data_IF_883248880729
#
_entry.id   IF_883248880729
#
_cell.length_a   1.000
_cell.length_b   1.000
_cell.length_c   1.000
_cell.angle_alpha   90.00
_cell.angle_beta   90.00
_cell.angle_gamma   90.00
#
_symmetry.space_group_name_H-M   'P 1'
#
loop_
_entity.id
_entity.type
_entity.pdbx_description
1 polymer ?
#
# COMPACT_ATOMS: atom_id res chain seq x y z
N UNK A 1 -46.69 0.81 11.89
CA UNK A 1 -46.38 -0.72 10.83
C UNK A 1 -45.31 0.45 9.76
N UNK A 2 -45.52 1.19 9.17
CA UNK A 2 -44.26 2.43 8.21
C UNK A 2 -43.50 2.64 8.84
N UNK A 3 -43.17 3.13 9.83
CA UNK A 3 -41.99 3.64 10.57
C UNK A 3 -41.36 2.47 11.02
N UNK A 4 -41.79 1.31 11.28
CA UNK A 4 -40.72 0.21 11.22
C UNK A 4 -40.08 -0.48 10.25
N UNK A 5 -40.95 -0.09 9.45
CA UNK A 5 -40.44 -0.63 7.67
C UNK A 5 -39.01 0.65 7.47
N UNK A 6 -39.23 1.81 7.44
CA UNK A 6 -38.40 2.67 7.49
C UNK A 6 -37.18 2.64 8.39
N UNK A 7 -37.46 2.23 9.68
CA UNK A 7 -36.35 1.85 10.28
C UNK A 7 -35.52 0.63 10.08
N UNK A 8 -36.15 -0.64 9.54
CA UNK A 8 -35.42 -1.49 8.96
C UNK A 8 -34.25 -1.33 7.97
N UNK A 9 -35.07 -0.40 6.91
CA UNK A 9 -34.48 0.21 5.88
C UNK A 9 -33.44 1.10 5.88
N UNK A 10 -33.49 1.82 7.13
CA UNK A 10 -32.29 2.86 7.54
C UNK A 10 -31.63 1.42 8.31
N UNK A 11 -31.52 1.09 9.01
CA UNK A 11 -30.51 0.05 9.91
C UNK A 11 -29.86 -1.07 8.76
N UNK A 12 -30.86 -1.29 7.56
CA UNK A 12 -30.03 -2.22 6.48
C UNK A 12 -29.31 -1.43 5.79
N UNK A 13 -29.53 0.18 5.09
CA UNK A 13 -27.99 1.02 4.93
C UNK A 13 -27.08 1.13 5.24
N UNK A 14 -27.29 1.56 6.55
CA UNK A 14 -26.02 1.79 7.45
C UNK A 14 -25.30 0.51 7.87
N UNK A 15 -26.08 -0.97 7.69
CA UNK A 15 -25.28 -1.61 7.90
C UNK A 15 -24.19 -1.77 6.39
N UNK A 16 -25.20 -1.85 5.38
CA UNK A 16 -24.56 -1.90 4.39
C UNK A 16 -23.23 -0.72 3.53
N UNK A 17 -23.61 0.49 4.24
CA UNK A 17 -22.39 1.10 3.94
C UNK A 17 -21.41 1.00 4.74
N UNK A 18 -21.60 0.21 6.30
CA UNK A 18 -20.52 -0.22 7.19
C UNK A 18 -19.51 -1.39 6.48
N UNK A 19 -19.98 -1.94 6.07
CA UNK A 19 -19.62 -3.22 5.80
C UNK A 19 -18.93 -2.68 4.19
N UNK A 20 -19.64 -2.20 3.54
CA UNK A 20 -18.72 -1.87 2.37
C UNK A 20 -17.22 -0.45 2.40
N UNK A 21 -17.43 0.27 3.70
CA UNK A 21 -16.21 1.43 4.15
C UNK A 21 -15.63 0.24 4.59
N UNK A 22 -15.67 -1.01 5.29
CA UNK A 22 -14.50 -1.87 5.91
C UNK A 22 -13.93 -2.77 4.61
N UNK A 23 -14.74 -3.38 3.58
CA UNK A 23 -14.29 -4.17 2.57
C UNK A 23 -13.17 -2.80 2.05
N UNK A 24 -13.69 -2.22 2.00
CA UNK A 24 -12.94 -0.98 0.97
C UNK A 24 -11.47 -0.42 1.50
N UNK A 25 -11.67 -0.50 3.13
CA UNK A 25 -10.67 -0.07 3.94
C UNK A 25 -9.34 -1.45 3.43
N UNK A 26 -9.68 -2.59 4.17
CA UNK A 26 -8.93 -3.75 4.21
C UNK A 26 -8.05 -3.62 2.87
N UNK A 27 -9.25 -4.14 1.44
CA UNK A 27 -8.40 -4.00 0.17
C UNK A 27 -7.15 -2.84 -0.24
N UNK A 28 -7.82 -1.68 0.70
CA UNK A 28 -7.00 -0.77 -0.03
C UNK A 28 -5.68 0.07 0.78
N UNK A 29 -5.59 -0.76 2.07
CA UNK A 29 -4.68 -1.04 3.12
C UNK A 29 -3.70 -1.84 2.65
N UNK A 30 -4.38 -2.97 2.35
CA UNK A 30 -3.32 -4.29 1.59
C UNK A 30 -2.67 -3.28 0.58
N UNK A 31 -3.63 -3.19 -0.70
CA UNK A 31 -2.40 -2.70 -1.74
C UNK A 31 -1.48 -1.62 -1.38
N UNK A 32 -1.56 -0.89 -0.60
CA UNK A 32 -0.71 0.30 -0.38
C UNK A 32 0.32 -0.33 0.42
N UNK A 33 -0.18 -1.13 1.41
CA UNK A 33 1.41 -1.87 2.11
C UNK A 33 2.16 -2.94 1.39
N UNK A 34 1.28 -3.50 0.09
CA UNK A 34 1.93 -4.24 -0.49
C UNK A 34 3.20 -3.36 -1.41
N UNK A 35 2.36 -2.41 -2.35
CA UNK A 35 3.18 -1.62 -3.04
C UNK A 35 4.73 -0.78 -2.16
N UNK A 36 4.56 -0.74 -0.45
CA UNK A 36 5.30 0.04 0.12
C UNK A 36 6.54 -0.93 0.51
N UNK A 37 6.18 -2.42 0.85
CA UNK A 37 6.96 -3.48 1.04
C UNK A 37 7.95 -3.69 -0.34
N UNK A 38 7.10 -3.95 -1.14
CA UNK A 38 8.20 -4.20 -2.99
C UNK A 38 8.81 -3.09 -3.05
N UNK A 39 8.38 -1.64 -2.92
CA UNK A 39 9.72 -0.52 -3.05
C UNK A 39 10.51 -0.82 -1.95
N UNK A 40 10.32 -1.10 -0.38
CA UNK A 40 11.60 -0.96 0.27
C UNK A 40 12.16 -2.18 0.11
N UNK A 41 11.72 -3.42 -0.55
CA UNK A 41 12.62 -4.45 -0.92
C UNK A 41 13.67 -4.56 -1.90
N UNK A 42 13.29 -3.24 -3.13
CA UNK A 42 13.76 -2.81 -4.07
C UNK A 42 15.25 -2.13 -3.22
N UNK A 43 14.92 -1.02 -2.85
CA UNK A 43 16.22 -0.38 -2.50
C UNK A 43 17.00 -1.27 -1.54
N UNK A 44 16.70 -1.77 -0.28
CA UNK A 44 17.31 -3.22 0.00
C UNK A 44 18.08 -3.97 -0.96
N UNK A 45 17.57 -4.20 -1.99
CA UNK A 45 18.50 -5.33 -3.06
C UNK A 45 19.20 -4.90 -3.67
N UNK A 46 19.03 -3.25 -3.97
CA UNK A 46 19.78 -2.57 -4.65
C UNK A 46 20.93 -1.66 -3.70
N UNK A 47 20.54 -1.35 -2.36
CA UNK A 47 21.65 -0.99 -1.87
C UNK A 47 22.61 -1.34 -0.65
N UNK A 48 22.85 -1.01 0.56
CA UNK A 48 23.37 -1.53 1.17
C UNK A 48 23.64 -2.96 1.57
N UNK A 49 24.55 -3.60 1.24
CA UNK A 49 24.50 -5.16 1.60
C UNK A 49 23.76 -5.89 -0.16
N UNK A 50 23.33 -5.07 -0.23
CA UNK A 50 22.77 -5.59 -1.84
C UNK A 50 23.90 -5.51 -3.16
N UNK A 51 23.03 -5.24 -4.61
CA UNK A 51 23.39 -5.29 -5.74
C UNK A 51 24.66 -3.79 -5.85
N UNK A 52 24.14 -2.74 -5.59
CA UNK A 52 25.33 -1.78 -5.79
C UNK A 52 26.58 -1.55 -5.19
N UNK A 53 26.21 -2.21 -3.10
CA UNK A 53 27.44 -2.53 -2.52
C UNK A 53 28.27 -3.42 -2.80
N UNK A 54 27.84 -5.09 -3.76
CA UNK A 54 28.78 -6.16 -3.42
C UNK A 54 29.52 -5.43 -4.58
N UNK A 55 29.22 -4.82 -5.89
CA UNK A 55 29.60 -4.11 -7.52
C UNK A 55 30.54 -3.37 -6.77
N UNK A 56 30.57 -2.17 -6.34
CA UNK A 56 31.46 -1.43 -5.35
C UNK A 56 32.52 -2.34 -4.61
N UNK A 57 32.50 -3.15 -4.07
CA UNK A 57 33.12 -3.90 -3.55
C UNK A 57 34.32 -4.83 -4.00
N UNK A 58 33.33 -5.15 -5.13
CA UNK A 58 34.21 -6.17 -6.60
C UNK A 58 35.19 -4.85 -7.21
N UNK A 59 34.88 -3.99 -7.59
CA UNK A 59 35.62 -3.12 -8.24
C UNK A 59 36.92 -2.69 -7.41
N UNK A 60 36.59 -2.31 -6.03
CA UNK A 60 37.90 -2.10 -5.10
C UNK A 60 38.38 -3.51 -4.92
N UNK A 61 38.10 -4.49 -3.90
CA UNK A 61 38.57 -5.84 -4.13
C UNK A 61 39.03 -6.55 -5.25
N UNK A 62 38.39 -6.70 -6.00
CA UNK A 62 38.35 -8.06 -7.28
C UNK A 62 38.57 -9.20 -7.19
N UNK A 63 38.20 -9.54 -5.87
CA UNK A 63 37.81 -11.35 -5.47
C UNK A 63 36.66 -12.03 -5.94
N UNK A 64 36.93 -13.52 -6.24
CA UNK A 64 35.51 -14.06 -6.87
C UNK A 64 34.38 -13.80 -5.70
N UNK A 65 35.04 -13.93 -4.46
CA UNK A 65 33.46 -13.70 -3.63
C UNK A 65 32.48 -12.39 -3.84
N UNK A 66 33.50 -11.43 -4.03
CA UNK A 66 32.02 -10.37 -3.95
C UNK A 66 32.19 -9.99 -5.94
N UNK A 67 32.74 -10.82 -7.02
CA UNK A 67 31.97 -11.42 -8.15
C UNK A 67 30.49 -12.35 -7.77
N UNK A 68 30.89 -13.61 -6.82
CA UNK A 68 29.58 -14.38 -6.56
C UNK A 68 28.59 -13.53 -6.19
N UNK A 69 28.83 -12.38 -4.99
CA UNK A 69 28.09 -11.86 -4.83
C UNK A 69 27.15 -11.09 -5.44
N UNK A 70 27.72 -10.35 -6.36
CA UNK A 70 27.12 -9.22 -7.37
C UNK A 70 26.50 -9.98 -8.10
N UNK A 71 26.57 -11.29 -8.51
CA UNK A 71 25.73 -11.87 -9.58
C UNK A 71 24.62 -12.21 -8.71
N UNK A 72 25.02 -12.68 -7.75
CA UNK A 72 23.71 -13.05 -6.66
C UNK A 72 22.57 -12.28 -6.19
N UNK A 73 23.41 -11.28 -5.50
CA UNK A 73 22.60 -9.90 -5.38
C UNK A 73 22.02 -8.78 -6.95
N UNK A 74 22.46 -9.23 -8.09
CA UNK A 74 22.21 -8.80 -9.13
C UNK A 74 20.44 -9.44 -9.62
N UNK A 75 20.77 -10.66 -9.24
CA UNK A 75 19.43 -11.35 -9.36
C UNK A 75 18.52 -11.20 -8.63
N UNK A 76 18.69 -11.11 -7.01
CA UNK A 76 17.65 -10.80 -6.26
C UNK A 76 17.30 -9.60 -6.66
N UNK A 77 18.05 -8.69 -7.00
CA UNK A 77 17.30 -6.84 -7.41
C UNK A 77 16.77 -6.66 -8.71
N UNK A 78 16.61 -8.24 -9.49
CA UNK A 78 15.34 -8.12 -10.80
C UNK A 78 14.43 -8.80 -10.68
N UNK A 79 14.55 -10.00 -9.39
CA UNK A 79 13.21 -10.19 -9.11
C UNK A 79 12.51 -9.58 -8.17
N UNK A 80 13.14 -8.43 -7.51
CA UNK A 80 12.49 -7.13 -6.26
C UNK A 80 11.96 -6.14 -7.19
N UNK A 81 13.06 -6.41 -8.37
CA UNK A 81 12.54 -5.00 -9.36
C UNK A 81 10.77 -5.27 -10.25
N UNK A 82 11.06 -6.79 -10.61
CA UNK A 82 9.97 -7.57 -11.25
C UNK A 82 8.83 -7.45 -10.42
N UNK A 83 8.72 -7.79 -9.29
CA UNK A 83 7.80 -7.59 -8.17
C UNK A 83 7.43 -5.98 -8.19
N UNK A 84 7.76 -5.32 -7.81
CA UNK A 84 7.37 -3.64 -7.85
C UNK A 84 6.71 -3.28 -9.19
N UNK A 85 6.97 -3.61 -10.47
CA UNK A 85 6.64 -3.74 -11.57
C UNK A 85 4.90 -4.05 -11.49
N UNK A 86 5.17 -5.70 -11.13
CA UNK A 86 3.69 -5.73 -11.11
C UNK A 86 2.33 -5.61 -10.27
N UNK A 87 3.17 -4.88 -9.39
CA UNK A 87 1.86 -3.93 -8.57
C UNK A 87 1.61 -1.98 -8.80
N UNK A 88 2.65 -1.93 -9.35
CA UNK A 88 2.71 -0.38 -9.67
C UNK A 88 2.08 -0.69 -11.27
N UNK A 89 0.99 0.39 -10.88
CA UNK A 89 0.12 -0.32 -12.60
C UNK A 89 -0.17 1.15 -13.52
N UNK A 90 -0.61 2.08 -12.95
CA UNK A 90 -0.39 3.46 -13.62
C UNK A 90 0.61 3.77 -14.69
N UNK A 91 0.24 4.91 -15.68
CA UNK A 91 1.35 5.37 -16.63
C UNK A 91 2.47 5.97 -16.19
N UNK A 92 2.29 6.52 -15.12
CA UNK A 92 3.22 7.19 -14.31
C UNK A 92 4.54 6.32 -13.48
N UNK A 93 3.83 5.47 -13.18
CA UNK A 93 4.28 4.38 -12.03
C UNK A 93 5.08 3.67 -12.75
N UNK A 94 4.66 2.96 -13.52
CA UNK A 94 5.09 2.47 -14.73
C UNK A 94 6.55 2.94 -15.64
N UNK A 95 6.40 4.24 -15.74
CA UNK A 95 7.57 5.24 -16.49
C UNK A 95 8.94 5.28 -15.28
N UNK A 96 8.24 5.53 -13.88
CA UNK A 96 9.11 5.31 -12.94
C UNK A 96 10.20 4.24 -12.44
N UNK A 97 9.10 3.16 -12.93
CA UNK A 97 9.89 2.07 -12.60
C UNK A 97 10.78 1.23 -14.02
N UNK A 98 10.33 1.97 -14.84
CA UNK A 98 11.58 1.75 -16.08
C UNK A 98 13.00 3.34 -16.03
N UNK A 99 12.56 3.93 -15.19
CA UNK A 99 13.86 5.17 -15.34
C UNK A 99 14.92 3.76 -14.07
N UNK A 100 13.96 3.26 -13.27
CA UNK A 100 15.42 2.36 -12.00
C UNK A 100 15.55 1.07 -12.92
N UNK A 101 14.70 0.91 -14.05
CA UNK A 101 15.57 -0.80 -14.60
C UNK A 101 16.72 0.00 -15.53
N UNK A 102 16.23 1.30 -16.45
CA UNK A 102 17.59 1.63 -16.97
C UNK A 102 18.94 1.91 -15.84
N UNK A 103 19.06 2.19 -14.85
CA UNK A 103 20.25 2.37 -14.07
C UNK A 103 20.62 0.95 -13.79
N UNK A 104 19.73 0.10 -13.47
CA UNK A 104 20.08 -1.32 -13.10
C UNK A 104 20.53 -2.11 -14.21
N UNK A 105 19.93 -2.11 -15.03
CA UNK A 105 20.67 -2.36 -16.42
C UNK A 105 22.04 -1.75 -16.73
N UNK A 106 22.16 -0.39 -16.40
CA UNK A 106 23.75 0.23 -16.91
C UNK A 106 24.54 -0.45 -15.57
N UNK A 107 24.37 0.10 -14.48
CA UNK A 107 24.91 -1.11 -13.30
C UNK A 107 25.28 -2.73 -13.66
N UNK A 108 24.47 -3.60 -14.34
CA UNK A 108 24.88 -4.34 -14.90
C UNK A 108 25.79 -4.59 -16.05
N UNK A 109 25.54 -3.57 -16.83
CA UNK A 109 26.35 -3.71 -17.86
C UNK A 109 27.73 -2.81 -17.59
N UNK A 110 28.07 -2.15 -16.65
CA UNK A 110 29.02 -1.71 -16.06
C UNK A 110 29.89 -3.05 -15.02
N UNK A 111 29.13 -3.88 -14.52
CA UNK A 111 29.72 -4.89 -13.96
C UNK A 111 30.44 -6.10 -15.02
N UNK A 112 29.48 -6.08 -16.24
CA UNK A 112 29.89 -7.13 -17.27
C UNK A 112 31.48 -6.24 -17.77
N UNK A 113 31.56 -5.40 -17.80
CA UNK A 113 32.66 -4.12 -18.28
C UNK A 113 33.85 -4.57 -17.22
N UNK A 114 33.63 -4.46 -16.10
CA UNK A 114 34.37 -4.98 -15.01
C UNK A 114 35.28 -5.96 -14.85
N UNK A 115 35.07 -7.52 -15.52
CA UNK A 115 34.89 -8.76 -15.72
C UNK A 115 35.92 -9.30 -17.17
N UNK A 116 36.08 -7.81 -17.84
CA UNK A 116 37.04 -8.22 -19.06
C UNK A 116 38.58 -8.11 -18.43
N UNK A 117 39.08 -9.22 -18.93
CA UNK A 117 40.50 -9.27 -18.91
C UNK A 117 41.28 -8.27 -19.20
N UNK A 118 41.00 -7.46 -20.04
CA UNK A 118 41.76 -5.94 -20.63
C UNK A 118 41.57 -5.51 -19.12
N UNK A 119 40.30 -5.29 -18.15
CA UNK A 119 40.27 -4.31 -16.99
C UNK A 119 41.41 -4.78 -15.74
N UNK A 120 41.74 -6.21 -15.98
CA UNK A 120 42.96 -6.69 -15.17
C UNK A 120 43.90 -5.46 -14.46
N UNK A 121 44.33 -4.96 -15.58
CA UNK A 121 45.27 -3.92 -15.00
C UNK A 121 45.34 -2.74 -14.36
N UNK A 122 44.08 -2.53 -14.46
CA UNK A 122 43.68 -1.20 -14.11
C UNK A 122 43.92 -0.64 -12.61
N UNK A 123 43.92 0.32 -11.62
CA UNK A 123 43.99 0.31 -10.19
C UNK A 123 42.48 0.10 -10.30
N UNK A 124 41.96 -0.19 -8.80
CA UNK A 124 41.04 0.65 -7.89
C UNK A 124 40.33 2.08 -8.59
N UNK A 125 40.79 2.75 -8.35
CA UNK A 125 40.60 4.05 -8.48
C UNK A 125 40.15 4.57 -10.34
N UNK A 126 41.33 3.51 -10.83
CA UNK A 126 40.69 3.43 -12.87
C UNK A 126 39.62 3.23 -13.11
N UNK A 127 39.35 2.02 -12.26
CA UNK A 127 38.35 0.66 -12.96
C UNK A 127 36.77 1.69 -12.25
N UNK A 128 36.96 1.95 -10.91
CA UNK A 128 36.10 3.06 -10.45
C UNK A 128 35.45 4.06 -11.41
N UNK A 129 36.46 4.66 -11.93
CA UNK A 129 36.32 6.18 -12.64
C UNK A 129 35.32 5.14 -14.32
N UNK A 130 35.96 4.22 -14.91
CA UNK A 130 35.36 3.56 -16.09
C UNK A 130 34.25 2.91 -15.85
N UNK A 131 34.12 2.37 -14.97
CA UNK A 131 32.60 1.78 -14.58
C UNK A 131 31.87 2.34 -13.68
N UNK A 132 31.99 3.84 -13.30
CA UNK A 132 31.07 5.33 -13.17
C UNK A 132 29.43 4.75 -13.84
N UNK A 133 28.60 4.66 -13.04
CA UNK A 133 27.12 4.83 -13.00
C UNK A 133 26.67 6.15 -12.78
N UNK A 134 25.66 6.89 -13.18
CA UNK A 134 24.75 8.05 -12.77
C UNK A 134 23.10 7.43 -12.37
N UNK A 135 23.00 8.00 -10.90
CA UNK A 135 22.01 6.61 -10.61
C UNK A 135 20.86 7.92 -9.98
N UNK A 136 20.58 9.24 -10.68
CA UNK A 136 20.21 10.38 -10.16
C UNK A 136 18.90 10.05 -10.54
N UNK A 137 18.87 9.43 -11.96
CA UNK A 137 17.63 9.07 -12.49
C UNK A 137 16.67 7.93 -11.49
N UNK A 138 16.84 7.40 -11.22
CA UNK A 138 16.66 5.96 -10.03
C UNK A 138 16.20 6.70 -8.99
N UNK A 139 16.92 7.31 -8.68
CA UNK A 139 17.22 8.02 -7.21
C UNK A 139 15.72 8.73 -7.23
N UNK A 140 15.47 9.46 -8.13
CA UNK A 140 14.81 10.63 -7.89
C UNK A 140 13.37 9.97 -8.47
N UNK A 141 13.23 8.59 -9.08
CA UNK A 141 12.15 7.55 -9.62
C UNK A 141 11.84 6.87 -7.87
N UNK A 142 12.57 6.31 -7.20
CA UNK A 142 12.56 5.76 -5.95
C UNK A 142 11.56 6.88 -5.43
N UNK A 143 12.58 8.21 -4.98
CA UNK A 143 11.80 9.08 -4.18
C UNK A 143 10.20 9.61 -4.79
N UNK A 144 10.29 9.79 -6.19
CA UNK A 144 9.35 10.22 -6.62
C UNK A 144 7.95 8.88 -6.01
N UNK A 145 8.06 7.57 -6.05
CA UNK A 145 7.55 6.81 -5.98
C UNK A 145 6.69 6.61 -4.10
N UNK A 146 7.70 6.51 -3.99
CA UNK A 146 7.95 7.28 -1.64
C UNK A 146 6.69 8.26 -1.82
N UNK A 147 6.87 9.27 -2.48
CA UNK A 147 6.48 10.42 -2.10
C UNK A 147 4.84 9.92 -2.64
N UNK A 148 4.78 9.21 -3.33
CA UNK A 148 3.65 9.39 -3.80
C UNK A 148 2.77 7.88 -3.03
N UNK A 149 3.00 7.42 -2.51
CA UNK A 149 2.71 6.22 -1.33
C UNK A 149 1.86 6.91 -0.12
N UNK A 150 3.23 7.79 0.31
CA UNK A 150 2.98 8.34 1.47
C UNK A 150 1.61 9.14 1.77
N UNK A 151 0.74 10.32 1.17
CA UNK A 151 0.28 11.01 1.29
C UNK A 151 -1.03 10.20 0.90
N UNK A 152 -0.93 9.35 -0.36
CA UNK A 152 -2.41 8.64 -0.50
C UNK A 152 -2.61 7.57 0.48
N UNK A 153 -1.76 7.14 1.28
CA UNK A 153 -2.00 6.26 2.59
C UNK A 153 -2.70 7.30 3.82
N UNK A 154 -2.12 8.75 4.05
CA UNK A 154 -2.72 9.57 4.80
C UNK A 154 -3.71 10.07 4.79
N UNK A 155 -4.46 10.44 3.42
CA UNK A 155 -5.42 10.98 2.88
C UNK A 155 -6.82 9.74 3.25
N UNK A 156 -6.27 8.42 2.39
CA UNK A 156 -7.50 7.79 2.59
C UNK A 156 -7.81 7.77 3.95
N UNK A 157 -6.53 7.28 5.04
CA UNK A 157 -7.02 6.86 6.83
C UNK A 157 -7.44 8.38 7.07
N UNK A 158 -7.55 10.06 6.68
CA UNK A 158 -8.39 10.88 7.36
C UNK A 158 -9.48 10.77 6.45
N UNK A 159 -9.87 10.54 5.53
CA UNK A 159 -11.19 10.22 4.51
C UNK A 159 -12.51 9.54 5.29
N UNK A 160 -11.23 7.97 5.22
CA UNK A 160 -12.05 7.22 6.21
C UNK A 160 -12.55 6.96 7.94
N UNK A 161 -11.70 7.87 8.64
CA UNK A 161 -11.71 8.38 9.71
C UNK A 161 -13.27 9.80 9.53
N UNK A 162 -13.35 10.33 8.64
CA UNK A 162 -14.70 11.16 8.98
C UNK A 162 -15.96 10.03 8.37
N UNK A 163 -15.95 9.23 7.67
CA UNK A 163 -16.62 8.25 7.12
C UNK A 163 -16.68 7.12 8.03
N UNK A 164 -16.12 6.91 9.10
CA UNK A 164 -16.13 5.91 10.26
C UNK A 164 -16.91 6.89 11.26
N UNK A 165 -16.55 8.26 11.45
CA UNK A 165 -17.29 9.04 12.45
C UNK A 165 -18.53 9.59 12.22
N UNK A 166 -18.99 9.78 10.87
CA UNK A 166 -20.28 9.83 9.99
C UNK A 166 -21.57 8.48 10.13
N UNK A 167 -20.81 7.44 10.28
CA UNK A 167 -21.43 6.00 10.77
C UNK A 167 -21.66 5.97 12.20
N UNK A 168 -20.58 6.74 13.11
CA UNK A 168 -20.57 6.46 14.41
C UNK A 168 -22.00 7.54 14.65
N UNK A 169 -22.11 8.57 14.46
CA UNK A 169 -23.06 9.64 14.63
C UNK A 169 -24.63 8.90 13.96
N UNK A 170 -24.31 8.09 13.03
CA UNK A 170 -25.57 7.48 12.26
C UNK A 170 -26.60 6.43 13.88
N UNK A 171 -25.32 5.41 13.89
CA UNK A 171 -25.71 4.64 15.02
C UNK A 171 -26.17 4.97 16.76
N UNK A 172 -25.51 6.52 17.11
CA UNK A 172 -25.95 7.24 18.20
C UNK A 172 -27.62 7.21 17.57
N UNK A 173 -27.74 8.40 16.61
CA UNK A 173 -29.10 8.91 16.28
C UNK A 173 -30.15 7.08 16.08
N UNK A 174 -29.78 6.28 15.75
CA UNK A 174 -30.67 4.83 15.71
C UNK A 174 -30.98 4.57 16.96
N UNK A 175 -30.14 4.78 18.00
CA UNK A 175 -30.31 3.85 19.23
C UNK A 175 -31.11 4.86 20.21
N UNK A 176 -30.82 6.39 19.41
CA UNK A 176 -31.70 7.38 20.28
C UNK A 176 -33.52 7.36 19.93
N UNK A 177 -33.47 6.54 18.35
CA UNK A 177 -34.62 7.14 18.04
C UNK A 177 -35.56 5.76 18.27
N UNK A 178 -34.68 4.38 18.38
CA UNK A 178 -35.13 3.36 19.26
C UNK A 178 -35.34 2.95 20.12
N UNK A 179 -35.23 3.81 21.18
CA UNK A 179 -35.44 4.26 22.61
C UNK A 179 -36.37 4.87 22.30
N UNK A 180 -36.96 6.19 21.81
CA UNK A 180 -37.66 6.89 21.93
C UNK A 180 -39.00 5.90 20.62
N UNK A 181 -39.07 4.98 20.09
CA UNK A 181 -39.96 4.22 19.39
C UNK A 181 -40.52 3.09 20.67
N UNK A 182 -39.27 2.59 21.91
CA UNK A 182 -39.64 1.71 22.54
C UNK A 182 -40.42 2.42 23.92
N UNK A 183 -40.15 2.93 24.30
CA UNK A 183 -40.87 4.10 25.33
C UNK A 183 -42.03 4.87 24.45
N UNK A 184 -42.66 5.14 23.76
CA UNK A 184 -43.73 5.53 22.85
C UNK A 184 -44.73 3.91 23.00
N UNK A 185 -44.24 2.79 22.52
CA UNK A 185 -44.80 1.83 22.85
C UNK A 185 -45.19 0.99 24.08
N UNK A 186 -44.45 1.45 25.24
CA UNK A 186 -45.00 1.07 26.24
C UNK A 186 -45.61 2.16 26.61
N UNK A 187 -46.00 3.15 26.97
CA UNK A 187 -47.00 4.01 26.39
C UNK A 187 -48.53 3.98 26.14
N UNK A 188 -48.11 3.29 25.27
CA UNK A 188 -49.06 3.17 24.49
C UNK A 188 -49.90 2.40 24.55
N UNK A 189 -49.62 0.59 25.41
CA UNK A 189 -49.68 -0.62 25.28
C UNK A 189 -50.42 -0.91 26.25
N UNK A 190 -50.40 0.05 27.34
CA UNK A 190 -51.93 -0.45 28.39
C UNK A 190 -53.23 -0.18 28.33
N UNK A 191 -52.92 1.21 27.24
CA UNK A 191 -54.36 2.35 26.82
C UNK A 191 -55.14 0.94 25.40
N UNK A 192 -54.21 -0.01 24.64
CA UNK A 192 -54.30 -0.40 23.69
C UNK A 192 -55.65 -1.71 24.61
N UNK A 193 -54.85 -2.26 25.33
CA UNK A 193 -55.22 -3.69 25.90
C UNK A 193 -56.23 -3.27 26.53
N UNK A 194 -56.78 -2.33 27.28
CA UNK A 194 -57.90 -1.60 27.94
C UNK A 194 -58.69 -1.90 26.90
N UNK A 195 -58.91 -0.88 25.89
CA UNK A 195 -59.35 -0.35 24.50
C UNK A 195 -59.97 -1.93 24.39
N UNK A 196 -59.50 -2.94 24.23
CA UNK A 196 -59.68 -4.26 23.05
C UNK A 196 -60.44 -5.07 24.51
N UNK A 197 -60.30 -5.10 25.75
CA UNK A 197 -61.06 -6.23 26.99
C UNK A 197 -62.21 -4.98 26.79
N UNK A 198 -62.59 -3.72 26.62
CA UNK A 198 -63.89 -3.02 26.90
C UNK A 198 -65.17 -3.74 25.23
N UNK A 199 -64.40 -3.89 24.44
CA UNK A 199 -65.41 -4.56 23.45
C UNK A 199 -65.91 -5.84 23.58
N UNK A 200 -64.74 -6.76 24.17
CA UNK A 200 -65.19 -8.52 24.15
C UNK A 200 -66.28 -8.44 25.77
N UNK A 201 -66.55 -6.92 26.15
CA UNK A 201 -67.33 -6.83 27.26
C UNK A 201 -68.97 -6.11 26.65
N UNK A 202 -69.20 -6.33 25.77
CA UNK A 202 -70.43 -5.91 24.88
C UNK A 202 -70.70 -6.53 24.11
#
# INVERSE_FOLDING_TARGET
MILNIMMMAWVWNLFADLSELKLNWDKRAEVSLEKAAALAGLERAMGYGGFIHNFKNHVIRRSDEYERRTRASLKETLIALDNLKHLLATVEERQRVEAIKWVIDDYRHKFELSLLTEKKHLSPTELDHEVYVDDTTALAALSAIRKDLLPKFREQIVLNKMQVDNAWQQVLVGVILMAVVLFASMICLPWFIAGVSSTERN
#
